data_IF_213857114100
#
_entry.id   IF_213857114100
#
_cell.length_a   1.000
_cell.length_b   1.000
_cell.length_c   1.000
_cell.angle_alpha   90.00
_cell.angle_beta   90.00
_cell.angle_gamma   90.00
#
_symmetry.space_group_name_H-M   'P 1'
#
loop_
_entity.id
_entity.type
_entity.pdbx_description
1 polymer ?
#
# COMPACT_ATOMS: atom_id res chain seq x y z
N UNK A 1 34.09 -22.04 -26.01
CA UNK A 1 32.49 -21.96 -26.19
C UNK A 1 32.23 -21.82 -25.18
N UNK A 2 31.88 -21.47 -24.22
CA UNK A 2 31.35 -21.66 -22.72
C UNK A 2 31.63 -20.29 -21.85
N UNK A 3 31.00 -19.61 -22.63
CA UNK A 3 30.79 -17.57 -22.12
C UNK A 3 29.36 -17.21 -22.68
N UNK A 4 28.79 -17.94 -22.97
CA UNK A 4 27.12 -16.75 -23.65
C UNK A 4 26.06 -17.34 -23.33
N UNK A 5 26.29 -18.71 -22.20
CA UNK A 5 25.02 -18.82 -22.22
C UNK A 5 24.89 -18.78 -20.29
N UNK A 6 25.27 -17.80 -19.73
CA UNK A 6 25.23 -16.85 -18.38
C UNK A 6 24.06 -15.95 -18.48
N UNK A 7 23.86 -15.49 -19.58
CA UNK A 7 22.87 -14.24 -19.59
C UNK A 7 21.46 -14.06 -19.66
N UNK A 8 20.69 -15.43 -19.75
CA UNK A 8 18.92 -15.74 -20.22
C UNK A 8 18.67 -16.89 -18.87
N UNK A 9 19.30 -17.26 -18.61
CA UNK A 9 18.58 -18.55 -17.45
C UNK A 9 19.23 -17.94 -15.81
N UNK A 10 19.63 -16.84 -15.45
CA UNK A 10 19.08 -16.83 -14.21
C UNK A 10 17.76 -16.35 -13.53
N UNK A 11 18.16 -16.99 -12.74
CA UNK A 11 16.54 -17.41 -12.24
C UNK A 11 15.82 -15.84 -12.34
N UNK A 12 15.10 -16.02 -13.40
CA UNK A 12 14.08 -14.85 -14.12
C UNK A 12 13.33 -13.97 -12.37
N UNK A 13 13.97 -14.26 -11.33
CA UNK A 13 12.74 -13.00 -10.18
C UNK A 13 12.96 -11.66 -11.77
N UNK A 14 11.78 -11.51 -11.79
CA UNK A 14 10.94 -10.41 -13.11
C UNK A 14 10.02 -10.31 -11.67
N UNK A 15 10.46 -9.77 -10.42
CA UNK A 15 9.63 -8.83 -9.87
C UNK A 15 8.78 -8.06 -9.66
N UNK A 16 7.81 -8.30 -10.39
CA UNK A 16 6.88 -7.48 -11.08
C UNK A 16 6.41 -6.47 -9.93
N UNK A 17 7.24 -5.72 -9.72
CA UNK A 17 6.66 -4.41 -8.16
C UNK A 17 5.24 -3.65 -8.49
N UNK A 18 5.11 -4.11 -9.55
CA UNK A 18 3.76 -3.51 -9.80
C UNK A 18 2.45 -4.33 -9.18
N UNK A 19 2.65 -5.40 -10.11
CA UNK A 19 1.64 -6.83 -9.35
C UNK A 19 1.32 -6.68 -7.96
N UNK A 20 2.58 -6.29 -7.19
CA UNK A 20 3.10 -6.94 -5.83
C UNK A 20 1.83 -5.78 -5.24
N UNK A 21 2.30 -3.95 -5.54
CA UNK A 21 1.76 -3.23 -5.73
C UNK A 21 0.07 -2.83 -5.53
N UNK A 22 -0.17 -3.95 -6.24
CA UNK A 22 -1.65 -3.92 -6.77
C UNK A 22 -2.65 -4.97 -5.83
N UNK A 23 -1.40 -6.02 -5.34
CA UNK A 23 -1.95 -6.85 -4.30
C UNK A 23 -1.57 -6.27 -2.92
N UNK A 24 -1.29 -5.44 -2.48
CA UNK A 24 -1.10 -5.09 -1.32
C UNK A 24 -2.03 -4.61 -0.71
N UNK A 25 -2.12 -5.25 0.43
CA UNK A 25 -3.65 -5.10 1.45
C UNK A 25 -2.91 -4.75 2.85
N UNK A 26 -3.83 -3.84 3.30
CA UNK A 26 -3.56 -3.24 4.66
C UNK A 26 -4.28 -5.09 6.21
N UNK A 27 -2.97 -5.51 6.09
CA UNK A 27 -3.24 -6.35 7.32
C UNK A 27 -2.86 -6.09 9.00
N UNK A 28 -2.17 -5.30 8.99
CA UNK A 28 -1.81 -4.60 10.30
C UNK A 28 -2.35 -3.03 10.70
N UNK A 29 -1.32 -2.28 11.12
CA UNK A 29 -1.57 -0.87 11.40
C UNK A 29 -1.39 -0.29 9.98
N UNK A 30 -2.14 1.41 9.86
CA UNK A 30 -1.48 1.98 8.62
C UNK A 30 -0.37 2.28 8.65
N UNK A 31 0.37 2.84 9.56
CA UNK A 31 1.68 2.76 9.60
C UNK A 31 2.71 1.73 8.98
N UNK A 32 2.29 0.30 9.24
CA UNK A 32 3.11 -0.82 8.62
C UNK A 32 2.99 -1.12 6.84
N UNK A 33 1.67 -0.30 7.15
CA UNK A 33 1.43 -0.71 5.62
C UNK A 33 1.61 0.69 4.48
N UNK A 34 1.81 1.88 4.72
CA UNK A 34 2.46 2.75 4.62
C UNK A 34 3.74 2.28 4.16
N UNK A 35 4.49 2.31 5.18
CA UNK A 35 6.09 1.82 4.97
C UNK A 35 6.41 0.40 4.06
N UNK A 36 5.07 -0.37 3.90
CA UNK A 36 5.09 -1.71 2.98
C UNK A 36 5.22 -0.59 1.38
N UNK A 37 3.77 -0.03 1.49
CA UNK A 37 3.98 0.84 -0.15
C UNK A 37 5.00 1.73 -0.71
N UNK A 38 5.19 2.48 0.49
CA UNK A 38 6.65 3.18 -0.03
C UNK A 38 7.49 2.24 -0.75
N UNK A 39 7.74 1.07 -0.10
CA UNK A 39 8.70 0.11 -0.50
C UNK A 39 8.56 0.01 -1.84
N UNK A 40 7.51 -0.48 -1.89
CA UNK A 40 7.53 -0.85 -3.34
C UNK A 40 6.96 0.21 -4.28
N UNK A 41 6.95 0.87 -4.12
CA UNK A 41 6.16 2.35 -4.83
C UNK A 41 7.99 2.94 -5.15
N UNK A 42 9.11 2.89 -4.40
CA UNK A 42 10.22 3.07 -4.68
C UNK A 42 11.15 2.47 -6.07
N UNK A 43 10.29 1.21 -5.91
CA UNK A 43 10.86 0.35 -6.85
C UNK A 43 10.43 0.56 -8.31
N UNK A 44 9.35 1.01 -8.48
CA UNK A 44 8.46 1.57 -9.59
C UNK A 44 8.96 2.50 -10.24
N UNK A 45 9.27 3.14 -11.66
CA UNK A 45 9.51 4.02 -11.94
C UNK A 45 8.02 4.37 -12.92
N UNK A 46 7.84 5.99 -13.15
CA UNK A 46 7.03 6.23 -13.76
C UNK A 46 5.65 5.83 -12.98
N UNK A 47 5.31 5.46 -11.69
CA UNK A 47 4.05 5.59 -11.49
C UNK A 47 2.92 6.95 -11.55
N UNK A 48 2.26 6.90 -11.85
CA UNK A 48 0.96 8.01 -12.05
C UNK A 48 0.42 8.57 -10.41
N UNK A 49 0.87 9.74 -10.43
CA UNK A 49 0.17 10.32 -8.74
C UNK A 49 -1.52 9.42 -8.46
N UNK A 50 -2.02 9.70 -9.65
CA UNK A 50 -3.19 9.15 -9.82
C UNK A 50 -3.31 7.36 -9.42
N UNK A 51 -2.44 6.72 -10.01
CA UNK A 51 -2.62 5.06 -10.01
C UNK A 51 -1.87 4.96 -8.36
N UNK A 52 -0.97 5.81 -7.81
CA UNK A 52 -0.74 5.84 -6.79
C UNK A 52 -1.18 6.18 -5.57
N UNK A 53 -2.07 6.76 -5.95
CA UNK A 53 -3.36 7.19 -4.79
C UNK A 53 -4.27 5.89 -4.65
N UNK A 54 -4.87 5.64 -6.01
CA UNK A 54 -5.88 4.74 -5.94
C UNK A 54 -5.35 3.64 -5.58
N UNK A 55 -4.01 2.97 -6.02
CA UNK A 55 -3.49 2.01 -5.56
C UNK A 55 -3.86 1.92 -3.99
N UNK A 56 -3.26 2.84 -3.37
CA UNK A 56 -2.97 2.87 -1.68
C UNK A 56 -4.66 2.92 -1.00
N UNK A 57 -5.56 3.71 -1.56
CA UNK A 57 -6.93 3.63 -0.93
C UNK A 57 -6.88 1.87 -1.41
N UNK A 58 -7.00 1.57 -2.28
CA UNK A 58 -7.75 0.25 -2.93
C UNK A 58 -7.04 -0.96 -1.83
N UNK A 59 -6.13 -1.19 -1.27
CA UNK A 59 -5.08 -2.29 -0.24
C UNK A 59 -5.27 -1.49 0.93
N UNK A 60 -6.33 -0.34 1.36
CA UNK A 60 -6.86 -0.06 2.74
C UNK A 60 -7.93 -1.12 3.28
N UNK A 61 -8.11 -1.60 4.75
CA UNK A 61 -8.85 -2.32 5.29
C UNK A 61 -10.54 -1.90 4.71
N UNK A 62 -11.30 -2.19 4.76
CA UNK A 62 -12.83 -2.11 4.67
C UNK A 62 -13.36 -0.98 5.62
N UNK A 63 -12.76 -1.27 6.66
CA UNK A 63 -12.98 -0.21 7.91
C UNK A 63 -13.07 1.06 8.02
N UNK A 64 -11.75 1.40 7.46
CA UNK A 64 -11.40 2.51 6.95
C UNK A 64 -11.54 3.01 5.53
N UNK A 65 -11.75 2.30 4.99
CA UNK A 65 -12.36 2.81 3.23
C UNK A 65 -13.65 3.50 3.57
N UNK A 66 -14.29 3.11 4.08
CA UNK A 66 -15.70 3.90 4.55
C UNK A 66 -15.99 5.35 4.67
N UNK A 67 -14.62 5.88 5.41
CA UNK A 67 -14.42 7.16 5.65
C UNK A 67 -14.09 7.94 4.43
N UNK A 68 -13.42 7.37 3.64
CA UNK A 68 -12.78 7.86 2.63
C UNK A 68 -13.90 7.98 0.95
N UNK A 69 -15.13 7.72 1.72
CA UNK A 69 -15.91 7.58 0.25
C UNK A 69 -16.78 9.53 0.83
N UNK A 70 -16.32 9.49 2.07
CA UNK A 70 -17.23 10.83 2.16
C UNK A 70 -16.04 12.44 2.72
N UNK A 71 -14.83 11.69 2.37
CA UNK A 71 -14.02 12.99 2.29
C UNK A 71 -12.84 13.24 0.72
N UNK A 72 -13.05 12.30 -0.31
CA UNK A 72 -12.78 12.25 -1.80
C UNK A 72 -10.77 12.72 -1.47
N UNK A 73 -9.91 11.85 -1.05
CA UNK A 73 -8.22 12.31 -0.94
C UNK A 73 -7.91 12.53 -2.10
N UNK A 74 -7.33 14.22 -2.23
CA UNK A 74 -6.85 14.57 -3.56
C UNK A 74 -5.68 13.96 -3.60
N UNK A 75 -4.43 13.84 -2.85
CA UNK A 75 -3.18 13.13 -2.68
C UNK A 75 -2.90 11.86 -2.23
N UNK A 76 -2.17 11.30 -2.23
CA UNK A 76 -1.52 10.15 -1.96
C UNK A 76 -1.10 10.87 -0.06
N UNK A 77 -0.77 11.87 0.05
CA UNK A 77 -0.41 12.18 1.50
C UNK A 77 -1.74 12.61 2.39
N UNK A 78 -2.57 13.23 1.62
CA UNK A 78 -3.94 13.46 2.25
C UNK A 78 -4.71 11.75 2.66
N UNK A 79 -4.52 11.10 1.61
CA UNK A 79 -4.83 9.87 2.49
C UNK A 79 -4.39 8.94 3.04
N UNK A 80 -3.29 9.54 3.48
CA UNK A 80 -1.92 8.56 4.54
C UNK A 80 -2.97 9.27 5.72
N UNK A 81 -2.74 10.54 5.72
CA UNK A 81 -2.93 11.39 6.81
C UNK A 81 -4.73 11.05 7.23
N UNK A 82 -5.61 11.03 6.13
CA UNK A 82 -6.74 10.63 6.96
C UNK A 82 -7.14 9.14 7.29
N UNK A 83 -6.35 8.18 6.81
CA UNK A 83 -6.09 7.10 6.83
C UNK A 83 -5.88 7.02 8.82
N UNK A 84 -4.68 7.39 8.64
CA UNK A 84 -4.19 7.42 10.46
C UNK A 84 -4.89 8.05 11.65
N UNK A 85 -5.90 9.13 10.94
CA UNK A 85 -6.92 9.65 11.98
C UNK A 85 -8.23 8.59 11.82
N UNK A 86 -8.36 8.06 10.86
CA UNK A 86 -9.61 7.23 10.90
C UNK A 86 -9.23 6.17 11.96
N UNK A 87 -8.34 5.18 11.70
CA UNK A 87 -7.55 4.42 12.43
C UNK A 87 -7.63 4.62 14.25
N UNK A 88 -6.49 5.90 14.37
CA UNK A 88 -6.97 6.49 15.55
C UNK A 88 -8.15 6.41 16.23
N UNK A 89 -9.37 6.94 15.64
CA UNK A 89 -10.51 6.98 16.07
C UNK A 89 -11.43 5.79 16.33
N UNK A 90 -11.01 4.51 15.08
CA UNK A 90 -11.35 3.42 15.91
C UNK A 90 -10.57 2.46 16.72
N UNK A 91 -9.78 2.67 17.17
CA UNK A 91 -8.99 1.95 18.28
C UNK A 91 -9.27 2.89 19.49
N UNK A 92 -9.95 4.34 19.88
CA UNK A 92 -10.52 5.03 20.76
C UNK A 92 -11.82 4.52 20.90
N UNK A 93 -12.74 4.31 19.89
CA UNK A 93 -14.11 3.75 19.64
C UNK A 93 -13.93 2.58 20.44
N UNK A 94 -13.10 1.59 20.39
CA UNK A 94 -13.36 0.05 20.78
C UNK A 94 -13.68 -0.04 22.10
N UNK A 95 -14.72 -0.48 23.29
CA UNK A 95 -15.19 -0.39 24.27
C UNK A 95 -13.77 -1.73 24.99
N UNK A 96 -13.06 -0.94 26.10
CA UNK A 96 -12.48 -1.40 26.96
C UNK A 96 -13.14 -2.47 28.02
N UNK A 97 -13.88 -3.65 27.44
CA UNK A 97 -14.34 -4.86 27.99
C UNK A 97 -12.36 -5.12 29.00
N UNK A 98 -12.05 -4.99 29.67
CA UNK A 98 -11.09 -5.70 30.71
C UNK A 98 -12.08 -6.90 31.27
N UNK A 99 -11.58 -7.58 31.53
CA UNK A 99 -11.68 -8.63 32.39
C UNK A 99 -10.83 -8.12 33.63
#
# INVERSE_FOLDING_TARGET
>A
FTKALKLHFGPSTYENHEAELYKLRQTGSITDYQAQFEKLCNRIYGLSPTINLNCFISGLSPAIKRDFALHKPASITQAIGLAKLVESKILDSKPKFSK
#
